data_IF_695317685462
#
_entry.id   IF_695317685462
#
_cell.length_a   1.000
_cell.length_b   1.000
_cell.length_c   1.000
_cell.angle_alpha   90.00
_cell.angle_beta   90.00
_cell.angle_gamma   90.00
#
_symmetry.space_group_name_H-M   'P 1'
#
loop_
_entity.id
_entity.type
_entity.pdbx_description
1 polymer ?
#
# COMPACT_ATOMS: atom_id res chain seq x y z
N UNK A 1 -2.19 2.97 -3.98
CA UNK A 1 -1.25 3.26 -2.98
C UNK A 1 -1.27 1.46 -3.18
N UNK A 2 -0.15 0.60 -3.88
CA UNK A 2 0.43 -0.66 -3.67
C UNK A 2 1.81 -0.41 -3.67
N UNK A 3 2.33 0.06 -3.13
CA UNK A 3 3.86 -0.02 -2.19
C UNK A 3 4.43 -1.26 -1.69
N UNK A 4 4.77 -2.21 -2.43
CA UNK A 4 5.05 -3.49 -1.90
C UNK A 4 5.04 -4.74 -3.21
N UNK A 5 6.00 -5.75 -2.65
CA UNK A 5 6.03 -6.96 -3.36
C UNK A 5 5.02 -7.77 -2.95
N UNK A 6 4.56 -8.90 -3.66
CA UNK A 6 3.42 -9.44 -3.28
C UNK A 6 3.89 -10.35 -1.54
N UNK A 7 4.79 -10.70 -1.40
CA UNK A 7 5.60 -11.62 -0.11
C UNK A 7 4.98 -9.98 0.73
N UNK A 8 5.56 -8.68 0.73
CA UNK A 8 5.13 -7.64 1.46
C UNK A 8 3.22 -7.74 1.38
N UNK A 9 2.68 -7.31 0.53
CA UNK A 9 1.42 -7.80 0.80
C UNK A 9 0.33 -8.76 1.58
N UNK A 10 0.69 -10.08 1.13
CA UNK A 10 0.81 -11.13 1.87
C UNK A 10 0.45 -10.93 3.31
N UNK A 11 1.90 -10.74 3.46
CA UNK A 11 2.32 -10.66 4.95
C UNK A 11 1.71 -9.50 5.58
N UNK A 12 0.70 -8.47 5.16
CA UNK A 12 0.25 -7.43 5.32
C UNK A 12 -1.55 -8.25 5.72
N UNK A 13 -1.69 -8.59 4.65
CA UNK A 13 -3.41 -9.43 4.73
C UNK A 13 -2.86 -10.55 5.86
N UNK A 14 -2.27 -10.85 5.95
CA UNK A 14 -2.06 -12.08 7.13
C UNK A 14 -2.45 -11.46 8.63
N UNK A 15 -1.25 -10.39 8.57
CA UNK A 15 -1.34 -9.89 9.93
C UNK A 15 -2.67 -9.17 10.18
N UNK A 16 -3.40 -8.78 9.19
CA UNK A 16 -4.61 -8.24 9.54
C UNK A 16 -5.90 -9.35 9.91
N UNK A 17 -6.06 -10.46 9.16
CA UNK A 17 -6.75 -11.77 9.63
C UNK A 17 -6.62 -12.00 10.84
N UNK A 18 -4.91 -11.96 11.46
CA UNK A 18 -4.93 -12.63 12.94
C UNK A 18 -5.20 -11.64 13.70
N UNK A 19 -5.00 -10.08 13.36
CA UNK A 19 -5.60 -8.90 14.05
C UNK A 19 -7.44 -9.06 14.35
N UNK A 20 -8.21 -9.72 13.37
CA UNK A 20 -9.17 -9.81 13.23
C UNK A 20 -9.62 -11.17 14.63
N UNK A 21 -9.22 -12.30 14.19
CA UNK A 21 -9.26 -13.65 14.69
C UNK A 21 -8.73 -12.80 16.81
N UNK A 22 -7.56 -12.29 17.12
CA UNK A 22 -7.54 -11.41 18.08
C UNK A 22 -8.49 -10.62 18.46
N UNK A 23 -9.34 -9.33 17.85
CA UNK A 23 -10.40 -9.18 18.31
C UNK A 23 -11.43 -9.84 18.45
N UNK A 24 -12.22 -10.39 17.60
CA UNK A 24 -12.93 -11.55 17.74
C UNK A 24 -13.03 -12.51 19.57
N UNK A 25 -11.60 -13.22 18.92
CA UNK A 25 -11.27 -13.82 20.96
C UNK A 25 -11.28 -12.98 22.05
N UNK A 26 -11.33 -11.47 22.07
CA UNK A 26 -11.11 -10.53 22.65
C UNK A 26 -12.56 -10.44 23.31
N UNK A 27 -13.78 -9.76 22.10
CA UNK A 27 -15.12 -9.69 21.96
C UNK A 27 -15.73 -11.07 22.96
N UNK A 28 -15.38 -12.00 22.52
CA UNK A 28 -15.81 -13.46 23.33
C UNK A 28 -15.96 -13.61 23.82
N UNK A 29 -14.42 -13.14 25.05
CA UNK A 29 -14.84 -13.49 26.33
C UNK A 29 -14.89 -12.34 27.31
N UNK A 30 -15.45 -11.29 26.82
CA UNK A 30 -15.75 -9.96 27.50
C UNK A 30 -17.44 -10.00 27.39
N UNK A 31 -17.69 -10.99 26.44
CA UNK A 31 -19.10 -11.34 26.47
C UNK A 31 -20.08 -12.73 27.23
N UNK A 32 -18.97 -13.41 27.45
CA UNK A 32 -19.03 -14.70 27.89
C UNK A 32 -19.84 -14.81 29.43
N UNK A 33 -19.27 -13.33 30.03
CA UNK A 33 -19.72 -13.50 31.60
C UNK A 33 -21.04 -13.05 31.29
N UNK A 34 -21.97 -12.72 30.11
CA UNK A 34 -23.57 -12.72 30.64
C UNK A 34 -24.25 -13.35 29.14
N UNK A 35 -25.15 -14.09 29.67
CA UNK A 35 -25.65 -15.17 28.71
C UNK A 35 -25.26 -16.15 27.09
N UNK A 36 -25.13 -17.40 28.50
CA UNK A 36 -25.47 -18.75 27.08
C UNK A 36 -26.51 -18.54 26.20
N UNK A 37 -26.45 -17.72 24.81
CA UNK A 37 -27.65 -18.13 23.90
C UNK A 37 -26.98 -17.82 22.30
N UNK A 38 -27.12 -19.25 21.46
CA UNK A 38 -26.53 -19.11 20.17
C UNK A 38 -25.99 -18.25 19.33
N UNK A 39 -24.87 -17.26 19.33
CA UNK A 39 -23.92 -16.65 17.82
C UNK A 39 -23.32 -17.86 17.40
N UNK A 40 -24.21 -17.81 15.78
CA UNK A 40 -23.41 -18.76 14.84
C UNK A 40 -22.05 -17.98 14.37
N UNK A 41 -20.75 -18.62 15.18
CA UNK A 41 -19.50 -17.44 15.07
C UNK A 41 -18.62 -18.58 14.30
N UNK A 42 -18.61 -17.72 12.81
CA UNK A 42 -17.26 -18.19 12.02
C UNK A 42 -16.29 -18.08 13.01
N UNK A 43 -15.89 -19.40 13.11
CA UNK A 43 -14.49 -19.12 13.48
C UNK A 43 -13.53 -19.80 12.92
N UNK A 44 -12.49 -18.08 12.15
CA UNK A 44 -11.35 -18.25 11.40
C UNK A 44 -10.65 -19.02 12.05
N UNK A 45 -9.86 -20.46 12.22
CA UNK A 45 -8.98 -21.34 12.31
C UNK A 45 -7.87 -20.84 11.66
N UNK A 46 -6.84 -20.43 12.24
CA UNK A 46 -5.74 -20.53 11.41
C UNK A 46 -5.22 -20.35 10.07
N UNK A 47 -4.32 -18.51 10.07
CA UNK A 47 -4.03 -18.08 9.08
C UNK A 47 -2.57 -18.71 8.88
N UNK A 48 -2.31 -18.91 7.39
CA UNK A 48 -1.20 -19.04 7.15
C UNK A 48 -0.46 -18.03 5.44
N UNK A 49 0.64 -17.75 5.70
CA UNK A 49 1.23 -17.45 3.98
C UNK A 49 1.28 -18.86 3.08
N UNK A 50 0.48 -18.39 1.97
CA UNK A 50 0.81 -20.05 1.06
C UNK A 50 1.43 -19.87 -0.05
N UNK A 51 2.74 -20.61 -0.28
CA UNK A 51 4.07 -19.91 -1.15
C UNK A 51 3.65 -21.13 -2.12
N UNK A 52 3.52 -20.75 -3.30
CA UNK A 52 3.57 -21.09 -4.95
C UNK A 52 3.72 -20.58 -5.91
N UNK A 53 2.95 -20.68 -7.07
CA UNK A 53 2.96 -20.31 -8.59
C UNK A 53 0.88 -19.81 -8.60
N UNK A 54 1.47 -18.93 -9.31
CA UNK A 54 -0.27 -18.33 -9.50
C UNK A 54 -0.26 -18.05 -11.02
N UNK A 55 -1.39 -17.70 -11.65
CA UNK A 55 -0.92 -17.20 -13.21
C UNK A 55 -1.98 -15.71 -13.11
N UNK A 56 -1.89 -14.84 -13.33
CA UNK A 56 -0.40 -14.29 -14.15
C UNK A 56 0.80 -13.94 -13.22
N UNK A 57 0.42 -14.11 -11.70
CA UNK A 57 1.62 -13.83 -10.82
C UNK A 57 2.72 -14.22 -10.86
N UNK A 58 2.66 -15.87 -11.29
CA UNK A 58 4.26 -16.64 -11.46
C UNK A 58 4.29 -16.96 -10.02
N UNK A 59 5.68 -17.02 -9.28
CA UNK A 59 6.01 -17.19 -8.30
C UNK A 59 5.40 -16.40 -7.12
N UNK A 60 4.63 -16.67 -6.27
CA UNK A 60 3.59 -15.96 -5.61
C UNK A 60 3.24 -16.29 -4.22
N UNK A 61 2.94 -15.32 -3.50
CA UNK A 61 2.38 -15.57 -2.06
C UNK A 61 1.11 -15.34 -1.86
N UNK A 62 -0.05 -16.16 -1.57
CA UNK A 62 -1.40 -16.12 -1.04
C UNK A 62 -1.58 -16.31 0.29
N UNK A 63 -3.09 -15.95 0.95
CA UNK A 63 -2.87 -16.18 2.25
C UNK A 63 -4.19 -17.26 2.21
N UNK A 64 -3.74 -17.97 3.02
CA UNK A 64 -4.41 -19.11 3.57
C UNK A 64 -5.16 -18.89 4.72
N UNK A 65 -6.33 -19.13 4.48
CA UNK A 65 -7.34 -19.26 6.13
C UNK A 65 -8.35 -20.41 6.48
N UNK A 66 -8.68 -20.99 7.49
CA UNK A 66 -9.01 -22.43 7.85
C UNK A 66 -10.21 -21.73 8.70
N UNK A 67 -11.82 -21.96 8.06
CA UNK A 67 -13.21 -21.64 8.42
C UNK A 67 -13.37 -23.48 9.03
N UNK A 68 -13.50 -23.23 10.35
CA UNK A 68 -14.34 -24.26 10.57
C UNK A 68 -15.49 -24.44 11.18
N UNK A 69 -16.33 -25.13 10.19
CA UNK A 69 -17.64 -24.80 10.47
C UNK A 69 -17.96 -25.95 11.01
N UNK A 70 -18.76 -26.16 12.18
CA UNK A 70 -19.49 -27.13 13.06
C UNK A 70 -20.90 -26.72 12.24
N UNK A 71 -21.00 -28.04 11.74
CA UNK A 71 -22.63 -28.23 10.73
C UNK A 71 -23.58 -28.73 12.15
N UNK A 72 -24.82 -28.46 11.79
CA UNK A 72 -25.78 -28.76 12.97
C UNK A 72 -25.88 -30.10 13.23
N UNK A 73 -25.23 -30.85 14.28
CA UNK A 73 -25.16 -31.62 15.41
C UNK A 73 -25.55 -32.87 15.17
N UNK A 74 -24.99 -33.07 13.35
CA UNK A 74 -24.96 -34.65 12.96
C UNK A 74 -23.90 -35.00 12.30
N UNK A 75 -23.56 -33.88 11.75
CA UNK A 75 -21.90 -34.39 10.71
C UNK A 75 -20.91 -33.95 11.42
N UNK A 76 -19.95 -34.43 11.02
CA UNK A 76 -18.71 -34.09 11.67
C UNK A 76 -17.98 -32.85 11.04
N UNK A 77 -16.72 -32.05 12.31
CA UNK A 77 -16.42 -30.76 11.64
C UNK A 77 -15.99 -30.69 10.02
N UNK A 78 -16.22 -29.80 9.47
CA UNK A 78 -15.53 -30.18 7.86
C UNK A 78 -14.85 -28.70 7.83
N UNK A 79 -13.55 -28.48 7.48
CA UNK A 79 -12.74 -28.24 7.66
C UNK A 79 -12.73 -27.36 5.81
N UNK A 80 -12.79 -26.00 5.95
CA UNK A 80 -13.28 -24.84 4.98
C UNK A 80 -12.25 -24.36 4.77
N UNK A 81 -11.17 -24.29 3.50
CA UNK A 81 -9.93 -23.54 3.23
C UNK A 81 -10.09 -23.15 1.92
N UNK A 82 -9.41 -21.62 2.52
CA UNK A 82 -9.80 -20.28 1.35
C UNK A 82 -8.42 -19.80 0.86
N UNK A 83 -7.73 -19.40 -0.02
CA UNK A 83 -7.17 -18.56 -0.54
C UNK A 83 -7.45 -17.42 -0.87
N UNK A 84 -6.56 -16.76 -0.24
CA UNK A 84 -6.60 -15.03 -0.43
C UNK A 84 -6.29 -14.44 -1.23
N UNK A 85 -6.04 -13.88 -2.65
CA UNK A 85 -4.65 -12.98 -3.81
C UNK A 85 -4.57 -11.73 -2.95
N UNK A 86 -3.71 -11.05 -2.06
CA UNK A 86 -3.54 -10.28 -1.59
C UNK A 86 -2.83 -9.30 -1.84
N UNK A 87 -3.18 -8.92 -3.59
CA UNK A 87 -3.01 -8.06 -4.17
C UNK A 87 -4.33 -7.45 -4.73
N UNK A 88 -5.06 -8.34 -4.95
CA UNK A 88 -6.87 -8.05 -5.27
C UNK A 88 -7.79 -8.04 -4.67
N UNK A 89 -7.31 -8.66 -3.25
CA UNK A 89 -8.37 -9.06 -1.80
C UNK A 89 -9.50 -10.25 -2.68
N UNK A 90 -9.31 -11.15 -3.53
CA UNK A 90 -10.65 -11.60 -3.88
C UNK A 90 -9.60 -13.68 -3.02
N UNK A 91 -10.97 -13.70 -2.91
CA UNK A 91 -10.96 -15.41 -2.16
C UNK A 91 -11.44 -16.27 -2.98
N UNK A 92 -10.98 -17.83 -2.83
CA UNK A 92 -11.25 -18.52 -3.50
C UNK A 92 -11.18 -20.05 -2.66
N UNK A 93 -12.07 -20.74 -2.60
CA UNK A 93 -11.78 -22.15 -2.08
C UNK A 93 -11.22 -22.82 -2.98
N UNK A 94 -10.19 -23.77 -1.58
CA UNK A 94 -9.31 -24.42 -2.62
C UNK A 94 -9.98 -25.65 -3.71
N UNK A 95 -10.62 -25.70 -3.62
CA UNK A 95 -11.26 -27.15 -4.05
C UNK A 95 -11.71 -26.34 -5.57
N UNK A 96 -11.43 -24.62 -5.88
CA UNK A 96 -12.03 -24.20 -6.84
C UNK A 96 -10.97 -24.09 -7.84
N UNK A 97 -11.07 -25.16 -9.39
CA UNK A 97 -10.39 -25.09 -9.71
C UNK A 97 -9.92 -23.53 -10.93
N UNK A 98 -11.28 -22.82 -10.63
CA UNK A 98 -10.88 -21.28 -11.63
C UNK A 98 -9.71 -20.45 -10.44
N UNK A 99 -9.46 -21.08 -9.23
CA UNK A 99 -8.28 -20.44 -8.66
C UNK A 99 -7.07 -20.03 -9.53
N UNK A 100 -6.80 -18.63 -9.15
CA UNK A 100 -5.53 -18.57 -9.66
C UNK A 100 -3.91 -19.05 -9.74
N UNK A 101 -4.39 -19.76 -8.33
CA UNK A 101 -3.08 -20.56 -7.60
C UNK A 101 -3.16 -21.93 -8.54
N UNK A 102 -2.08 -22.12 -8.99
CA UNK A 102 -1.76 -23.62 -9.97
C UNK A 102 -0.95 -24.14 -9.09
N UNK A 103 0.04 -23.73 -8.03
CA UNK A 103 1.09 -24.78 -7.96
C UNK A 103 1.09 -24.44 -5.94
N UNK A 104 1.03 -25.23 -4.99
CA UNK A 104 1.63 -25.00 -3.37
C UNK A 104 2.72 -25.52 -3.15
N UNK A 105 3.44 -25.38 -3.14
CA UNK A 105 5.08 -25.56 -2.20
C UNK A 105 5.08 -25.55 -0.96
N UNK A 106 4.30 -25.05 -0.36
CA UNK A 106 4.78 -24.95 1.55
C UNK A 106 3.73 -23.24 2.04
N UNK A 107 3.65 -23.82 3.52
CA UNK A 107 2.79 -23.23 3.93
C UNK A 107 3.40 -22.74 5.31
N UNK A 108 3.40 -21.31 5.70
CA UNK A 108 4.23 -20.32 6.66
C UNK A 108 3.24 -20.37 7.89
N UNK A 109 3.32 -20.88 9.01
CA UNK A 109 2.92 -19.68 10.25
C UNK A 109 3.75 -19.08 11.25
N UNK A 110 3.24 -18.37 12.00
CA UNK A 110 3.96 -18.01 13.36
C UNK A 110 4.65 -19.11 14.09
N UNK A 111 4.40 -20.50 13.57
CA UNK A 111 5.00 -21.22 14.57
C UNK A 111 5.86 -22.56 13.70
N UNK A 112 5.07 -22.59 12.87
CA UNK A 112 6.14 -23.61 11.84
C UNK A 112 6.19 -22.90 10.42
N UNK A 113 6.87 -23.77 9.61
CA UNK A 113 6.90 -24.12 8.14
C UNK A 113 6.51 -25.22 7.86
N UNK A 114 5.81 -25.41 6.76
CA UNK A 114 5.74 -26.55 6.35
C UNK A 114 5.78 -26.72 4.56
N UNK A 115 6.76 -27.85 4.70
CA UNK A 115 7.03 -28.08 3.02
C UNK A 115 6.06 -28.99 2.49
N UNK A 116 5.42 -28.97 1.19
CA UNK A 116 4.18 -29.80 0.27
C UNK A 116 5.24 -30.73 -0.16
N UNK A 117 5.02 -32.27 0.35
CA UNK A 117 5.88 -33.33 -0.44
C UNK A 117 4.74 -33.92 -0.92
N UNK A 118 3.39 -33.84 -1.50
CA UNK A 118 2.89 -34.62 -2.03
C UNK A 118 3.21 -34.52 -3.56
N UNK A 119 3.19 -35.45 -4.49
CA UNK A 119 3.41 -35.78 -5.91
C UNK A 119 2.33 -34.64 -6.72
N UNK A 120 1.18 -33.77 -6.13
CA UNK A 120 0.39 -32.98 -6.62
C UNK A 120 1.14 -31.53 -5.88
N UNK A 121 0.61 -30.89 -6.54
CA UNK A 121 0.61 -29.36 -6.27
C UNK A 121 -0.31 -28.24 -6.90
N UNK A 122 -1.41 -28.78 -7.44
CA UNK A 122 -2.75 -27.92 -7.86
C UNK A 122 -3.76 -27.99 -6.13
N UNK A 123 -4.08 -26.56 -5.53
CA UNK A 123 -4.68 -26.77 -4.54
C UNK A 123 -6.03 -27.70 -4.60
N UNK A 124 -6.79 -27.94 -5.60
CA UNK A 124 -7.74 -28.62 -5.47
C UNK A 124 -7.55 -30.62 -5.69
N UNK A 125 -5.99 -30.68 -5.66
CA UNK A 125 -5.79 -32.18 -5.72
C UNK A 125 -4.99 -32.43 -4.41
N UNK A 126 -4.40 -31.60 -3.57
CA UNK A 126 -3.54 -31.66 -2.68
C UNK A 126 -4.32 -31.89 -0.84
N UNK A 127 -3.89 -32.67 -0.22
CA UNK A 127 -4.47 -32.97 1.05
C UNK A 127 -3.71 -31.65 1.72
N UNK A 128 -4.63 -31.02 2.50
CA UNK A 128 -4.56 -29.57 3.44
C UNK A 128 -4.72 -30.24 4.36
N UNK A 129 -4.58 -31.32 5.58
CA UNK A 129 -4.45 -31.59 6.66
C UNK A 129 -3.49 -31.61 7.27
N UNK A 130 -2.65 -30.51 7.73
CA UNK A 130 -1.16 -30.39 8.05
C UNK A 130 -0.73 -31.76 8.92
N UNK A 131 -1.67 -32.12 9.62
CA UNK A 131 -0.98 -33.74 10.20
C UNK A 131 -0.62 -34.56 9.90
N UNK A 132 -1.09 -34.41 8.05
CA UNK A 132 -0.71 -35.67 7.49
C UNK A 132 1.00 -35.60 6.92
N UNK A 133 1.32 -36.70 7.69
CA UNK A 133 2.82 -36.69 7.89
C UNK A 133 3.23 -37.02 6.20
N UNK A 134 2.58 -37.80 5.22
CA UNK A 134 3.16 -37.82 4.25
C UNK A 134 2.78 -37.05 2.90
N UNK A 135 2.11 -36.14 3.46
CA UNK A 135 2.16 -34.59 2.82
C UNK A 135 2.38 -33.52 2.67
N UNK A 136 3.02 -33.40 4.27
CA UNK A 136 3.61 -32.13 4.61
C UNK A 136 4.95 -32.45 5.84
N UNK A 137 5.45 -31.96 5.29
CA UNK A 137 6.99 -32.42 6.42
C UNK A 137 7.04 -30.64 6.77
N UNK A 138 7.19 -30.59 8.47
CA UNK A 138 7.29 -29.61 9.01
C UNK A 138 9.01 -29.07 9.07
N UNK A 139 9.36 -27.98 9.01
CA UNK A 139 10.65 -27.57 8.69
C UNK A 139 11.31 -27.82 10.43
N UNK A 140 10.12 -27.45 11.55
CA UNK A 140 10.60 -27.22 12.50
C UNK A 140 10.09 -28.49 13.52
N UNK A 141 10.49 -29.84 13.49
CA UNK A 141 9.58 -30.17 14.24
C UNK A 141 9.45 -30.23 16.00
N UNK A 142 8.55 -30.67 16.48
CA UNK A 142 8.36 -30.62 17.90
C UNK A 142 9.35 -31.90 18.66
N UNK A 143 10.22 -32.64 18.29
CA UNK A 143 10.97 -33.17 18.55
C UNK A 143 12.27 -32.43 18.91
N UNK A 144 12.51 -30.91 18.39
CA UNK A 144 13.24 -30.60 18.53
C UNK A 144 13.07 -29.11 20.24
N UNK A 145 12.43 -28.95 20.63
CA UNK A 145 11.77 -28.74 21.61
C UNK A 145 12.29 -29.95 23.12
N UNK A 146 12.04 -31.47 22.63
CA UNK A 146 12.33 -32.75 23.55
C UNK A 146 13.32 -32.87 23.34
N UNK A 147 14.90 -32.17 23.67
CA UNK A 147 16.12 -32.81 24.14
C UNK A 147 16.00 -32.17 25.41
N UNK A 148 15.69 -33.28 26.53
CA UNK A 148 15.93 -33.23 27.64
C UNK A 148 17.37 -33.32 27.70
N UNK A 149 18.19 -32.03 27.91
CA UNK A 149 19.62 -32.28 28.35
C UNK A 149 19.36 -32.85 30.19
N UNK A 150 20.14 -33.67 30.39
CA UNK A 150 20.66 -33.79 31.64
C UNK A 150 20.64 -32.56 32.71
N UNK A 151 19.61 -32.75 33.57
CA UNK A 151 18.95 -31.38 34.60
C UNK A 151 20.43 -31.11 35.45
N UNK A 152 21.70 -30.67 35.30
CA UNK A 152 22.10 -30.33 36.66
C UNK A 152 22.52 -28.56 36.44
N UNK A 153 21.45 -28.20 35.88
CA UNK A 153 21.41 -26.47 36.75
C UNK A 153 20.22 -25.97 36.54
N UNK A 154 19.99 -25.31 37.59
CA UNK A 154 18.79 -24.31 38.22
C UNK A 154 17.91 -23.90 37.08
N UNK A 155 16.37 -24.33 37.37
CA UNK A 155 15.28 -23.68 37.12
C UNK A 155 14.78 -22.50 36.33
N UNK A 156 15.29 -22.25 34.71
CA UNK A 156 14.73 -21.91 34.04
C UNK A 156 14.33 -22.54 32.78
N UNK A 157 12.76 -22.33 33.30
CA UNK A 157 11.85 -23.51 31.97
C UNK A 157 11.42 -22.09 30.91
N UNK A 158 12.47 -22.04 29.77
CA UNK A 158 11.64 -21.60 28.65
C UNK A 158 12.22 -22.15 27.93
N UNK A 159 11.07 -22.76 26.90
CA UNK A 159 11.04 -23.73 25.37
C UNK A 159 10.98 -22.48 24.44
N UNK A 160 12.54 -22.28 24.06
CA UNK A 160 12.75 -21.30 23.16
C UNK A 160 12.41 -21.93 21.58
N UNK A 161 12.45 -21.62 20.86
CA UNK A 161 12.48 -21.79 19.22
C UNK A 161 13.92 -22.19 19.24
N UNK A 162 14.87 -23.35 18.33
CA UNK A 162 15.91 -23.21 17.99
C UNK A 162 16.40 -22.10 17.18
N UNK A 163 15.85 -21.25 17.01
CA UNK A 163 15.83 -20.04 15.58
C UNK A 163 15.33 -18.63 16.69
N UNK A 164 16.20 -18.08 17.43
CA UNK A 164 15.96 -16.83 18.24
C UNK A 164 15.26 -15.61 16.70
N UNK A 165 14.13 -15.60 17.07
CA UNK A 165 13.55 -14.57 16.23
C UNK A 165 14.04 -13.15 16.03
N UNK A 166 14.53 -12.53 14.98
CA UNK A 166 15.19 -11.20 14.93
C UNK A 166 13.99 -10.01 14.72
N UNK A 167 12.78 -10.26 14.71
CA UNK A 167 11.68 -9.49 14.97
C UNK A 167 11.67 -9.18 16.53
N UNK A 168 11.73 -7.90 16.58
CA UNK A 168 11.61 -6.98 17.65
C UNK A 168 9.56 -7.84 18.22
N UNK A 169 10.15 -7.69 19.48
CA UNK A 169 8.83 -7.63 20.49
C UNK A 169 7.34 -6.72 20.32
N UNK A 170 8.32 -5.90 19.68
CA UNK A 170 6.89 -4.70 19.74
C UNK A 170 7.70 -3.68 18.69
N UNK A 171 6.98 -3.27 17.06
CA UNK A 171 7.22 -2.48 16.93
C UNK A 171 6.97 -1.03 16.93
N UNK A 172 7.86 0.08 17.06
CA UNK A 172 7.53 1.37 18.09
C UNK A 172 7.31 1.97 16.24
N UNK A 173 6.29 2.56 16.12
CA UNK A 173 5.55 3.57 15.14
C UNK A 173 5.33 4.97 15.74
N UNK A 174 7.27 5.39 16.66
CA UNK A 174 7.08 7.02 16.91
C UNK A 174 6.36 7.79 15.73
N UNK A 175 6.17 9.07 16.29
CA UNK A 175 6.08 10.34 15.54
C UNK A 175 6.83 10.73 15.23
N UNK A 176 7.26 10.76 13.37
CA UNK A 176 8.47 11.75 13.23
C UNK A 176 8.75 13.26 13.61
N UNK A 177 9.33 13.68 13.68
CA UNK A 177 9.76 14.96 14.40
C UNK A 177 9.21 15.83 13.44
N UNK A 178 8.43 16.81 13.68
CA UNK A 178 7.95 17.66 12.51
C UNK A 178 8.74 18.31 12.48
N UNK A 179 9.60 19.28 12.83
CA UNK A 179 11.21 19.63 11.92
C UNK A 179 11.74 18.74 11.05
N UNK A 180 11.27 17.57 10.99
CA UNK A 180 12.37 16.67 9.91
C UNK A 180 11.38 16.46 8.98
N UNK A 181 9.91 16.85 9.25
CA UNK A 181 8.84 16.48 8.15
C UNK A 181 9.09 18.13 7.49
N UNK A 182 9.17 19.34 7.54
CA UNK A 182 9.20 20.51 7.54
C UNK A 182 10.72 20.60 6.58
N UNK A 183 11.40 19.45 6.77
CA UNK A 183 13.12 20.17 6.13
C UNK A 183 12.92 19.24 4.97
N UNK A 184 12.25 17.98 5.34
CA UNK A 184 12.02 17.27 3.68
C UNK A 184 10.99 18.10 2.95
N UNK A 185 9.91 18.62 2.89
CA UNK A 185 8.82 19.41 2.79
C UNK A 185 9.61 20.84 1.48
N UNK A 186 11.01 20.93 2.90
CA UNK A 186 11.64 22.55 2.09
C UNK A 186 12.88 22.08 1.02
N UNK A 187 13.05 21.05 1.39
CA UNK A 187 14.44 20.42 0.21
C UNK A 187 14.16 19.56 -0.97
N UNK A 188 12.71 19.14 -0.74
CA UNK A 188 11.81 18.51 -1.99
C UNK A 188 11.30 20.49 -2.73
N UNK A 189 10.77 20.98 -2.31
CA UNK A 189 10.36 21.96 -2.92
C UNK A 189 11.06 23.21 -3.25
N UNK A 190 12.09 23.08 -2.70
CA UNK A 190 13.71 23.99 -2.93
C UNK A 190 13.86 23.13 -4.33
N UNK A 191 14.48 22.02 -4.15
CA UNK A 191 15.33 21.01 -5.52
C UNK A 191 13.91 21.23 -7.02
N UNK A 192 12.73 20.69 -6.59
CA UNK A 192 11.55 21.17 -7.68
C UNK A 192 11.93 22.63 -8.11
N UNK A 193 11.97 23.98 -7.68
CA UNK A 193 12.20 25.05 -8.18
C UNK A 193 13.32 24.85 -9.33
N UNK A 194 14.08 24.53 -8.53
CA UNK A 194 15.71 24.47 -9.26
C UNK A 194 15.97 23.69 -10.56
N UNK A 195 15.48 22.31 -10.04
CA UNK A 195 14.78 21.25 -11.24
C UNK A 195 13.74 22.08 -12.28
N UNK A 196 13.26 23.15 -12.03
CA UNK A 196 12.08 23.61 -13.10
C UNK A 196 12.92 24.71 -13.66
N UNK A 197 13.72 25.61 -12.95
CA UNK A 197 15.09 26.41 -13.98
C UNK A 197 15.68 25.95 -14.87
N UNK A 198 16.46 24.59 -14.52
CA UNK A 198 17.29 24.19 -15.10
C UNK A 198 16.87 22.74 -16.20
N UNK A 199 15.34 22.78 -16.37
CA UNK A 199 14.41 21.92 -17.52
C UNK A 199 14.25 23.30 -18.25
N UNK A 200 14.15 24.47 -17.99
CA UNK A 200 13.98 25.44 -19.06
C UNK A 200 14.87 26.79 -19.38
N UNK A 201 15.99 26.36 -19.71
CA UNK A 201 17.45 27.17 -19.64
C UNK A 201 17.19 27.72 -20.43
N UNK A 202 16.33 27.54 -21.80
CA UNK A 202 16.46 28.43 -23.04
C UNK A 202 15.20 29.19 -23.08
N UNK A 203 14.43 29.59 -21.37
CA UNK A 203 13.30 30.29 -21.38
C UNK A 203 12.84 31.16 -20.15
N UNK A 204 12.39 32.17 -20.30
CA UNK A 204 12.48 32.66 -18.96
C UNK A 204 11.09 32.28 -18.05
N UNK A 205 11.53 31.56 -16.57
CA UNK A 205 10.69 30.78 -15.53
C UNK A 205 10.56 32.00 -14.47
N UNK A 206 9.27 32.21 -14.64
CA UNK A 206 8.71 33.33 -13.52
C UNK A 206 7.75 32.48 -12.35
N UNK A 207 8.35 32.19 -11.15
CA UNK A 207 7.54 31.64 -10.02
C UNK A 207 6.32 32.92 -9.56
N UNK A 208 5.06 31.87 -9.34
CA UNK A 208 4.81 33.07 -8.70
C UNK A 208 4.24 31.94 -7.13
N UNK A 209 3.88 33.10 -6.19
CA UNK A 209 3.97 32.45 -4.99
C UNK A 209 2.68 33.35 -4.52
N UNK A 210 1.45 33.80 -5.24
CA UNK A 210 0.60 34.05 -4.43
C UNK A 210 -0.49 33.20 -4.17
N UNK A 211 -0.23 32.02 -4.92
CA UNK A 211 -1.21 31.59 -4.60
C UNK A 211 -0.74 29.91 -4.18
N UNK A 212 0.79 29.99 -4.35
CA UNK A 212 1.28 28.26 -3.11
C UNK A 212 0.64 28.37 -1.86
N UNK A 213 0.23 29.05 -1.02
CA UNK A 213 -0.69 28.63 0.01
C UNK A 213 -1.83 27.86 -0.12
N UNK A 214 -2.69 28.72 -1.08
CA UNK A 214 -3.30 27.71 -1.66
C UNK A 214 -3.51 26.22 -2.43
N UNK A 215 -2.20 26.31 -2.71
CA UNK A 215 -2.40 24.81 -3.87
C UNK A 215 -1.85 24.17 -2.50
N UNK A 216 -1.10 24.87 -1.47
CA UNK A 216 -0.61 23.31 -0.61
C UNK A 216 -1.87 23.47 0.36
N UNK A 217 -3.40 23.92 0.59
CA UNK A 217 -4.20 23.91 1.41
C UNK A 217 -5.08 23.06 0.52
N UNK A 218 -5.20 22.80 -0.73
CA UNK A 218 -5.73 21.76 -1.55
C UNK A 218 -4.78 20.65 -1.48
N UNK A 219 -3.67 20.63 -1.03
CA UNK A 219 -2.41 19.04 -1.08
C UNK A 219 -3.07 18.80 0.30
N UNK A 220 -3.20 19.41 1.53
CA UNK A 220 -3.35 18.72 2.96
C UNK A 220 -4.97 18.72 2.60
N UNK A 221 -5.94 18.75 2.04
CA UNK A 221 -7.21 18.40 2.16
C UNK A 221 -7.20 17.11 1.28
N UNK A 222 -6.73 17.06 0.18
CA UNK A 222 -6.62 16.42 -0.86
C UNK A 222 -6.30 14.83 0.54
N UNK A 223 -5.31 15.10 1.33
CA UNK A 223 -4.36 13.90 2.21
C UNK A 223 -5.62 13.51 2.73
N UNK A 224 -6.35 14.26 3.61
CA UNK A 224 -6.89 14.20 4.95
C UNK A 224 -8.82 13.60 4.31
N UNK A 225 -9.02 13.31 2.83
CA UNK A 225 -9.76 12.99 2.36
C UNK A 225 -9.38 11.57 1.32
N UNK A 226 -8.25 11.28 1.46
CA UNK A 226 -7.83 10.10 0.23
C UNK A 226 -7.42 10.27 -1.37
N UNK A 227 -7.18 11.54 -1.71
CA UNK A 227 -7.44 11.86 -2.67
C UNK A 227 -8.97 12.20 -3.30
N UNK A 228 -9.66 11.95 -2.67
CA UNK A 228 -11.29 12.08 -3.38
C UNK A 228 -11.54 13.85 -3.37
N UNK A 229 -12.70 14.40 -4.68
CA UNK A 229 -12.86 15.49 -4.08
C UNK A 229 -13.59 15.45 -2.52
N UNK A 230 -13.28 17.22 -2.02
CA UNK A 230 -13.75 17.19 -0.74
C UNK A 230 -14.61 19.26 -1.02
N UNK A 231 -15.10 19.39 0.00
CA UNK A 231 -16.23 20.54 0.33
C UNK A 231 -15.26 21.79 -0.02
N UNK A 232 -15.76 23.06 -1.01
CA UNK A 232 -14.80 24.33 -1.04
C UNK A 232 -13.09 23.76 -1.76
N UNK A 233 -13.01 22.97 -2.41
CA UNK A 233 -12.22 22.65 -3.73
C UNK A 233 -12.37 23.78 -4.62
N UNK A 234 -13.81 23.65 -5.06
CA UNK A 234 -13.75 24.22 -6.40
C UNK A 234 -13.68 25.96 -5.61
N UNK A 235 -14.20 26.36 -4.36
CA UNK A 235 -13.94 27.73 -4.09
C UNK A 235 -12.13 28.42 -4.08
N UNK A 236 -11.87 27.35 -3.57
CA UNK A 236 -10.44 27.68 -4.05
C UNK A 236 -9.85 27.49 -5.47
N UNK A 237 -10.18 26.74 -6.19
CA UNK A 237 -9.92 26.98 -7.44
C UNK A 237 -10.35 28.09 -8.22
N UNK A 238 -11.70 28.74 -7.72
CA UNK A 238 -12.20 30.28 -8.32
C UNK A 238 -11.45 30.75 -8.50
N UNK A 239 -10.87 30.96 -7.02
CA UNK A 239 -10.19 32.41 -6.43
C UNK A 239 -8.96 32.15 -7.27
N UNK A 240 -8.05 30.85 -7.91
CA UNK A 240 -6.96 31.09 -8.60
C UNK A 240 -7.13 31.59 -10.41
N UNK A 241 -8.62 30.91 -10.61
CA UNK A 241 -8.98 31.08 -12.04
C UNK A 241 -9.40 32.39 -12.44
N UNK A 242 -10.28 33.16 -11.24
CA UNK A 242 -10.29 34.61 -11.59
C UNK A 242 -9.55 35.70 -11.88
N UNK A 243 -8.30 35.78 -11.59
CA UNK A 243 -7.38 36.09 -12.11
C UNK A 243 -6.30 34.76 -13.52
N UNK A 244 -6.21 34.04 -13.32
CA UNK A 244 -5.25 32.94 -14.24
C UNK A 244 -5.93 32.28 -14.94
N UNK A 245 -5.68 31.68 -15.84
CA UNK A 245 -5.98 30.07 -16.56
C UNK A 245 -4.66 29.38 -15.95
N UNK A 246 -5.43 27.97 -16.01
CA UNK A 246 -4.44 27.09 -14.97
C UNK A 246 -4.42 26.13 -15.49
N UNK A 247 -3.56 25.29 -15.43
CA UNK A 247 -3.36 23.90 -15.86
C UNK A 247 -1.89 23.52 -15.21
N UNK A 248 -2.29 22.63 -14.46
CA UNK A 248 -1.66 21.49 -13.31
C UNK A 248 -2.96 20.87 -12.74
N UNK A 249 -2.15 19.36 -11.75
CA UNK A 249 -2.92 18.76 -11.20
C UNK A 249 -2.14 18.11 -10.04
N UNK A 250 -2.40 17.80 -8.39
CA UNK A 250 -1.95 17.06 -7.40
C UNK A 250 -1.47 15.88 -7.96
N UNK A 251 -0.26 15.44 -7.22
CA UNK A 251 0.59 14.14 -7.43
C UNK A 251 0.63 14.07 -5.97
N UNK A 252 0.30 12.70 -6.01
CA UNK A 252 0.47 11.71 -4.71
C UNK A 252 1.96 10.51 -4.61
N UNK A 253 2.90 11.02 -3.73
CA UNK A 253 4.02 9.98 -3.85
C UNK A 253 4.34 9.46 -2.44
N UNK A 254 4.56 8.24 -2.52
CA UNK A 254 5.03 7.61 -1.25
C UNK A 254 6.89 8.35 -1.27
N UNK A 255 7.01 8.09 0.27
CA UNK A 255 8.48 8.59 0.48
C UNK A 255 9.43 7.55 -0.63
N UNK A 256 10.29 8.41 -1.26
CA UNK A 256 10.99 7.77 -2.16
C UNK A 256 12.18 9.30 -2.37
N UNK A 257 13.33 8.39 -3.21
CA UNK A 257 14.86 9.70 -3.61
C UNK A 257 13.82 10.52 -3.98
N UNK A 258 14.72 11.96 -3.71
CA UNK A 258 14.33 13.21 -4.62
C UNK A 258 14.51 13.29 -5.98
N UNK A 259 15.41 12.80 -6.23
CA UNK A 259 15.82 12.60 -7.79
C UNK A 259 14.74 11.59 -8.40
N UNK A 260 13.85 10.95 -8.09
CA UNK A 260 12.90 9.91 -8.94
C UNK A 260 11.61 10.69 -8.76
N UNK A 261 11.22 11.78 -7.69
CA UNK A 261 10.15 12.27 -7.68
C UNK A 261 10.54 13.56 -8.86
N UNK A 262 11.37 14.37 -8.75
CA UNK A 262 11.83 15.21 -9.67
C UNK A 262 11.81 14.39 -11.05
N UNK A 263 12.22 13.34 -11.60
CA UNK A 263 11.74 12.98 -12.58
C UNK A 263 10.33 12.78 -12.72
N UNK A 264 9.47 12.01 -11.99
CA UNK A 264 8.04 12.03 -12.54
C UNK A 264 7.31 13.28 -12.75
N UNK A 265 7.93 14.23 -11.93
CA UNK A 265 7.27 15.59 -11.73
C UNK A 265 7.41 16.09 -13.20
N UNK A 266 8.95 15.73 -13.86
CA UNK A 266 9.06 16.18 -15.12
C UNK A 266 8.32 15.68 -16.70
N UNK A 267 8.31 14.20 -16.06
CA UNK A 267 7.48 13.23 -16.82
C UNK A 267 5.91 13.88 -17.74
N UNK A 268 5.36 14.41 -16.36
CA UNK A 268 4.41 15.50 -16.68
C UNK A 268 4.10 16.37 -18.06
N UNK A 269 5.03 16.80 -18.17
CA UNK A 269 5.01 17.52 -19.60
C UNK A 269 4.76 19.49 -19.10
N UNK A 270 4.56 19.35 -17.53
CA UNK A 270 3.91 20.95 -17.37
C UNK A 270 5.31 21.64 -17.44
N UNK A 271 5.86 21.43 -17.24
CA UNK A 271 7.11 22.89 -17.78
C UNK A 271 7.78 23.18 -19.21
N UNK A 272 6.95 22.38 -19.91
CA UNK A 272 7.04 22.46 -21.29
C UNK A 272 5.69 23.24 -22.00
N UNK A 273 5.45 23.76 -21.33
CA UNK A 273 3.96 24.70 -21.85
C UNK A 273 4.22 25.88 -21.94
N UNK A 274 3.58 26.43 -23.24
CA UNK A 274 3.81 27.77 -24.09
C UNK A 274 2.62 28.00 -24.60
N UNK A 275 2.32 29.21 -24.01
CA UNK A 275 0.97 29.52 -24.28
C UNK A 275 -0.20 29.49 -24.09
N UNK A 276 -1.71 30.16 -24.27
CA UNK A 276 -2.85 28.50 -23.72
C UNK A 276 -3.38 28.31 -24.67
N UNK A 277 -2.93 28.68 -26.29
CA UNK A 277 -3.68 27.61 -27.26
C UNK A 277 -3.21 26.02 -27.53
N UNK A 278 -1.69 25.18 -26.81
CA UNK A 278 -1.76 24.39 -26.30
C UNK A 278 -2.95 23.68 -25.67
N UNK A 279 -3.45 24.20 -25.30
CA UNK A 279 -4.75 23.59 -24.35
C UNK A 279 -6.34 23.45 -25.30
N UNK A 280 -5.84 24.34 -26.06
CA UNK A 280 -7.28 23.76 -27.45
C UNK A 280 -6.70 23.01 -28.35
N UNK A 281 -6.94 21.71 -28.40
CA UNK A 281 -6.67 20.59 -29.22
C UNK A 281 -7.05 21.23 -30.58
N UNK A 282 -5.67 21.20 -31.82
CA UNK A 282 -5.87 21.17 -33.10
C UNK A 282 -7.02 21.78 -33.80
N UNK A 283 -7.52 23.17 -33.61
CA UNK A 283 -8.43 23.57 -34.76
C UNK A 283 -7.62 24.13 -36.16
N UNK A 284 -8.07 23.16 -36.85
CA UNK A 284 -7.05 23.73 -38.07
C UNK A 284 -7.54 25.20 -38.73
N UNK A 285 -7.08 26.20 -38.40
CA UNK A 285 -7.16 27.35 -39.16
C UNK A 285 -5.88 28.45 -38.88
N UNK A 286 -5.32 28.22 -39.78
CA UNK A 286 -3.84 28.55 -39.86
C UNK A 286 -4.20 30.28 -40.83
N UNK A 287 -4.57 31.17 -39.68
CA UNK A 287 -4.56 32.39 -39.58
C UNK A 287 -3.12 33.30 -39.22
N UNK A 288 -2.30 34.15 -40.00
CA UNK A 288 -1.16 34.66 -39.86
C UNK A 288 -1.43 35.55 -38.47
N UNK A 289 -2.17 36.42 -38.36
CA UNK A 289 -2.89 37.00 -36.99
C UNK A 289 -2.46 36.22 -35.50
N UNK A 290 -3.06 34.37 -35.63
CA UNK A 290 -3.10 34.24 -34.74
C UNK A 290 -1.02 33.71 -34.07
N UNK A 291 0.06 33.92 -35.09
CA UNK A 291 1.51 33.70 -34.44
C UNK A 291 1.98 34.74 -33.80
N UNK A 292 1.17 36.14 -33.98
CA UNK A 292 1.57 37.64 -33.60
C UNK A 292 1.01 37.48 -31.79
N UNK A 293 -0.20 36.63 -31.91
CA UNK A 293 -1.04 36.44 -30.29
C UNK A 293 -0.59 35.28 -29.51
N UNK A 294 0.07 34.50 -30.21
CA UNK A 294 1.06 33.21 -29.96
C UNK A 294 2.16 33.95 -29.00
N UNK A 295 2.65 34.42 -29.84
CA UNK A 295 3.68 35.38 -28.75
C UNK A 295 4.00 36.15 -28.09
N UNK A 296 2.69 36.85 -28.02
CA UNK A 296 2.77 37.51 -26.47
C UNK A 296 2.13 36.75 -25.35
N UNK A 297 1.19 35.68 -25.66
CA UNK A 297 0.60 35.18 -24.59
C UNK A 297 2.27 33.55 -24.39
N UNK A 298 2.60 33.13 -25.37
CA UNK A 298 4.44 32.17 -24.82
C UNK A 298 5.28 32.84 -23.72
N UNK A 299 4.99 34.02 -23.33
CA UNK A 299 6.20 34.17 -22.64
C UNK A 299 5.29 34.98 -21.29
N UNK A 300 4.15 34.89 -21.18
CA UNK A 300 3.49 35.21 -20.16
C UNK A 300 3.13 34.18 -18.77
N UNK A 301 3.71 33.07 -19.15
CA UNK A 301 3.13 31.46 -18.22
C UNK A 301 4.19 32.08 -17.14
N UNK A 302 3.39 31.70 -16.34
CA UNK A 302 3.99 31.78 -14.31
C UNK A 302 4.00 30.43 -13.51
N UNK A 303 4.94 29.65 -13.09
CA UNK A 303 4.54 28.76 -12.28
C UNK A 303 4.74 28.82 -10.56
N UNK A 304 3.81 27.74 -10.49
CA UNK A 304 3.58 27.50 -9.10
C UNK A 304 3.74 26.27 -9.06
N UNK A 305 4.63 26.24 -7.41
CA UNK A 305 5.08 24.83 -6.99
C UNK A 305 4.92 24.53 -5.47
N UNK A 306 3.84 23.63 -5.08
CA UNK A 306 3.71 23.70 -3.81
C UNK A 306 3.72 22.21 -2.97
N UNK A 307 4.35 21.91 -1.85
CA UNK A 307 4.51 20.98 -1.34
C UNK A 307 4.15 20.73 -0.22
N UNK A 308 3.45 19.40 0.05
CA UNK A 308 2.74 18.56 1.26
C UNK A 308 3.52 17.92 1.48
N UNK A 309 4.18 17.35 2.74
CA UNK A 309 4.42 16.47 3.47
C UNK A 309 4.26 16.13 4.54
N UNK A 310 3.11 14.32 4.64
CA UNK A 310 2.35 14.04 5.61
C UNK A 310 2.85 13.02 6.26
N UNK A 311 3.45 13.75 7.81
CA UNK A 311 4.23 11.96 7.82
C UNK A 311 3.26 11.32 8.83
N UNK A 312 3.35 9.97 8.72
CA UNK A 312 2.43 8.88 9.50
C UNK A 312 3.60 8.48 10.87
N UNK A 313 2.57 7.67 11.55
CA UNK A 313 3.52 6.68 12.43
C UNK A 313 4.61 6.16 12.44
N UNK A 314 5.73 6.20 12.44
CA UNK A 314 7.16 5.22 11.82
C UNK A 314 7.34 6.07 10.62
N UNK A 315 8.54 5.37 9.51
CA UNK A 315 9.05 6.13 8.54
C UNK A 315 7.95 5.71 7.36
N UNK A 316 7.22 6.44 7.61
CA UNK A 316 5.66 6.09 6.18
C UNK A 316 5.25 7.58 6.28
N UNK A 317 5.33 8.93 4.87
CA UNK A 317 5.27 10.11 4.41
C UNK A 317 4.50 9.57 2.91
N UNK A 318 3.39 10.58 3.14
CA UNK A 318 2.66 11.09 2.16
C UNK A 318 3.32 12.29 1.71
N UNK A 319 3.90 12.33 0.17
CA UNK A 319 4.03 13.28 -0.20
C UNK A 319 3.55 14.27 -1.26
N UNK A 320 2.75 15.25 -1.61
CA UNK A 320 1.94 15.52 -2.59
C UNK A 320 2.63 16.94 -3.03
N UNK A 321 2.63 16.78 -4.26
CA UNK A 321 3.01 18.04 -5.28
C UNK A 321 2.17 18.53 -6.20
N UNK A 322 2.36 20.08 -5.69
CA UNK A 322 1.17 20.67 -6.95
C UNK A 322 2.42 21.50 -8.22
N UNK A 323 2.21 20.96 -9.39
CA UNK A 323 2.78 21.80 -9.87
C UNK A 323 2.37 22.26 -11.40
N UNK A 324 1.83 23.76 -11.08
CA UNK A 324 1.00 24.78 -11.81
C UNK A 324 1.50 25.86 -12.66
N UNK A 325 1.12 25.73 -14.38
CA UNK A 325 1.50 26.28 -15.20
C UNK A 325 -0.04 27.87 -15.32
N UNK A 326 0.15 28.79 -14.91
CA UNK A 326 -0.73 30.03 -14.54
C UNK A 326 -0.39 31.16 -15.90
N UNK A 327 -1.71 31.58 -16.33
CA UNK A 327 -1.50 32.49 -17.53
C UNK A 327 -2.10 33.41 -17.03
N UNK A 328 -1.71 34.76 -16.62
CA UNK A 328 -2.74 36.00 -16.46
C UNK A 328 -3.93 35.91 -17.77
N UNK A 329 -5.18 35.97 -16.93
CA UNK A 329 -6.17 36.75 -17.79
C UNK A 329 -6.35 37.83 -18.48
#
# INVERSE_FOLDING_TARGET
>A
MLCGDDEEHAVLLACYFLYLEKIKFTTDNELSELDNANSEEEDFGSVFLCLGEAVPEGRTIYVLTRKQKRPDSKHAIVDSWHLWNPSTGDSYSVNNVSCPMRAVYGLVSAKNVWANIQTKHEPWEIDWDLSAKNAWTPVFPNNFQSKKHPSHSVNVKRHSPVLSTVQPSYLIYGELDSRETDLIKFDIEATLRDALMDWRKSKITRLNYEYVSDLTKVLENLERHNGQRYDGLTQVLDRITSKYHVYGFPMNFPYMKTEAIIERVRSKGIHELHGIDGFVGNSTTEDRSSRIATSKYATSVQYAVAVYVKAYKGPVLSIWIYLAALWRR
#
